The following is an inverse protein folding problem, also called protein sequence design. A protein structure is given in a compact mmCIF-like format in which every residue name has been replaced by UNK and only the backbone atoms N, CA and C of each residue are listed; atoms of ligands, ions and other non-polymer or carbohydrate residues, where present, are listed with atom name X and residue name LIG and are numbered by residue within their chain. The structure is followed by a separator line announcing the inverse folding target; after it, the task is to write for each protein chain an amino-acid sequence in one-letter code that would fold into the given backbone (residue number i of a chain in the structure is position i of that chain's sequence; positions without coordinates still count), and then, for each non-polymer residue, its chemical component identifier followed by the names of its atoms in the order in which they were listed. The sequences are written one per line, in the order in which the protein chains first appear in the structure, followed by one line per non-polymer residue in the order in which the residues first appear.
data_IF_563238761817
#
_entry.id   IF_563238761817
#
_cell.length_a   1.000
_cell.length_b   1.000
_cell.length_c   1.000
_cell.angle_alpha   90.00
_cell.angle_beta   90.00
_cell.angle_gamma   90.00
#
_symmetry.space_group_name_H-M   'P 1'
#
loop_
_entity.id
_entity.type
_entity.pdbx_description
1 polymer ?
#
# COMPACT_ATOMS: atom_id res chain seq x y z
N UNK A 1 1.00 44.37 53.88
CA UNK A 1 2.41 43.30 53.44
C UNK A 1 1.21 42.03 52.36
N UNK A 2 1.25 42.50 51.70
CA UNK A 2 0.73 40.92 50.58
C UNK A 2 1.62 40.54 49.90
N UNK A 3 1.48 39.42 50.54
CA UNK A 3 2.47 37.99 49.84
C UNK A 3 1.39 37.52 48.36
N UNK A 4 1.94 37.83 47.19
CA UNK A 4 1.30 36.89 46.02
C UNK A 4 2.23 35.62 46.07
N UNK A 5 1.75 34.33 45.77
CA UNK A 5 1.66 33.17 45.51
C UNK A 5 1.41 32.70 43.96
N UNK A 6 2.85 32.58 43.30
CA UNK A 6 2.95 32.21 41.92
C UNK A 6 2.67 30.60 41.81
N UNK A 7 1.22 30.20 41.44
CA UNK A 7 0.96 29.24 41.55
C UNK A 7 1.60 28.68 39.50
N UNK A 8 2.82 27.84 39.81
CA UNK A 8 3.49 27.48 38.96
C UNK A 8 2.46 26.20 38.17
N UNK A 9 1.76 26.25 37.02
CA UNK A 9 1.07 25.44 36.81
C UNK A 9 2.18 24.82 35.35
N UNK A 10 2.33 23.53 35.47
CA UNK A 10 2.99 22.59 34.81
C UNK A 10 2.27 22.18 34.02
N UNK A 11 2.05 22.81 32.62
CA UNK A 11 1.62 22.13 31.89
C UNK A 11 2.15 20.98 31.09
N UNK A 12 1.62 19.54 31.38
CA UNK A 12 1.80 18.08 31.07
C UNK A 12 1.53 18.21 29.42
N UNK A 13 2.43 18.73 29.06
CA UNK A 13 2.19 18.52 26.91
C UNK A 13 2.29 16.97 27.18
N UNK A 14 0.43 16.34 26.70
CA UNK A 14 0.80 15.07 26.10
C UNK A 14 0.62 15.50 24.44
N UNK A 15 1.96 14.78 24.26
CA UNK A 15 1.78 15.02 22.38
C UNK A 15 1.12 14.05 21.93
N UNK A 16 0.09 13.99 21.92
CA UNK A 16 -1.12 13.76 21.10
C UNK A 16 -0.74 14.28 19.46
N UNK A 17 0.09 13.42 18.53
CA UNK A 17 0.52 14.07 17.46
C UNK A 17 -1.17 13.65 16.49
N UNK A 18 -2.12 14.02 17.23
CA UNK A 18 -3.05 14.40 16.15
C UNK A 18 -4.15 15.69 15.91
N UNK A 19 -3.10 16.65 15.69
CA UNK A 19 -2.96 17.95 14.59
C UNK A 19 -4.06 17.77 13.47
N UNK A 20 -5.12 17.90 12.78
CA UNK A 20 -5.57 18.20 11.48
C UNK A 20 -4.69 18.45 10.74
N UNK A 21 -4.21 17.13 9.66
CA UNK A 21 -3.34 17.41 8.70
C UNK A 21 -4.14 18.34 7.96
N UNK A 22 -3.14 19.17 7.15
CA UNK A 22 -3.34 20.71 6.30
C UNK A 22 -3.85 19.94 5.34
N UNK A 23 -5.61 20.56 4.45
CA UNK A 23 -5.83 19.97 3.55
C UNK A 23 -5.18 20.23 1.92
N UNK A 24 -4.26 21.37 2.20
CA UNK A 24 -2.87 21.22 1.72
C UNK A 24 -2.18 20.44 1.45
N UNK A 25 -1.70 19.53 2.20
CA UNK A 25 -1.07 18.07 2.15
C UNK A 25 -1.80 16.93 1.27
N UNK A 26 -3.57 17.00 1.69
CA UNK A 26 -4.15 16.03 0.84
C UNK A 26 -4.16 16.59 -0.39
N UNK A 27 -3.96 17.85 -0.79
CA UNK A 27 -4.52 18.11 -1.93
C UNK A 27 -3.00 17.99 -3.04
N UNK A 28 -2.03 17.81 -2.60
CA UNK A 28 -0.10 17.27 -2.86
C UNK A 28 -0.15 15.56 -3.07
N UNK A 29 -1.21 15.07 -1.97
CA UNK A 29 -0.73 13.82 -2.48
C UNK A 29 -2.38 12.99 -3.12
N UNK A 30 -2.89 13.67 -2.94
CA UNK A 30 -4.12 13.19 -4.60
C UNK A 30 -3.84 13.02 -5.90
N UNK A 31 -4.03 12.02 -6.65
CA UNK A 31 -3.82 11.51 -8.03
C UNK A 31 -3.30 10.67 -8.58
N UNK A 32 -3.09 10.60 -10.01
CA UNK A 32 -2.59 9.15 -10.11
C UNK A 32 -1.09 9.61 -10.08
N UNK A 33 -0.63 8.49 -9.89
CA UNK A 33 0.80 8.06 -9.31
C UNK A 33 1.24 6.83 -10.78
N UNK A 34 2.61 7.44 -11.26
CA UNK A 34 3.30 6.44 -12.11
C UNK A 34 4.08 5.29 -11.14
N UNK A 35 3.99 4.31 -10.81
CA UNK A 35 4.24 3.55 -10.32
C UNK A 35 5.28 2.07 -10.72
N UNK A 36 6.18 1.41 -10.00
CA UNK A 36 6.54 0.36 -10.12
C UNK A 36 6.22 -0.72 -9.17
N UNK A 37 5.65 -1.94 -9.78
CA UNK A 37 4.65 -2.55 -8.36
C UNK A 37 5.90 -3.92 -8.73
N UNK A 38 6.59 -4.38 -7.31
CA UNK A 38 7.72 -5.44 -7.11
C UNK A 38 6.85 -6.43 -6.13
N UNK A 39 6.05 -7.52 -6.98
CA UNK A 39 6.05 -8.72 -5.95
C UNK A 39 6.62 -9.58 -5.69
N UNK A 40 6.93 -9.99 -4.53
CA UNK A 40 7.16 -11.21 -3.66
C UNK A 40 6.45 -12.18 -3.31
N UNK A 41 7.26 -13.70 -3.71
CA UNK A 41 6.23 -14.60 -3.39
C UNK A 41 6.96 -15.61 -2.33
N UNK A 42 6.40 -15.37 -0.72
CA UNK A 42 7.93 -15.78 -0.11
C UNK A 42 9.23 -15.46 -0.25
N UNK A 43 10.13 -16.12 -0.59
CA UNK A 43 11.41 -15.91 -0.92
C UNK A 43 11.73 -15.46 -2.30
N UNK A 44 10.97 -16.09 -3.05
CA UNK A 44 10.68 -15.71 -4.96
C UNK A 44 10.73 -13.91 -5.41
N UNK A 45 11.29 -13.15 -5.49
CA UNK A 45 10.90 -12.37 -6.30
C UNK A 45 10.37 -12.42 -7.59
N UNK A 46 9.58 -11.52 -7.94
CA UNK A 46 9.18 -11.38 -9.42
C UNK A 46 9.55 -10.49 -9.88
N UNK A 47 9.27 -10.20 -11.45
CA UNK A 47 9.65 -8.98 -11.90
C UNK A 47 8.83 -8.11 -12.12
N UNK A 48 9.31 -7.02 -11.80
CA UNK A 48 8.72 -5.55 -11.07
C UNK A 48 8.79 -4.97 -12.44
N UNK A 49 7.34 -4.47 -12.76
CA UNK A 49 6.30 -4.15 -13.83
C UNK A 49 5.87 -2.06 -13.53
N UNK A 50 6.01 -1.25 -14.71
CA UNK A 50 5.00 -0.49 -14.46
C UNK A 50 3.44 -0.58 -14.20
N UNK A 51 3.04 0.66 -13.78
CA UNK A 51 1.69 0.42 -13.57
C UNK A 51 1.19 2.19 -12.98
N UNK A 52 -0.25 2.16 -13.33
CA UNK A 52 -0.66 3.73 -13.21
C UNK A 52 -1.23 3.06 -11.75
N UNK A 53 -1.46 4.06 -10.64
CA UNK A 53 -2.17 3.99 -8.90
C UNK A 53 -2.54 5.26 -8.95
N UNK A 54 -3.75 5.02 -7.95
CA UNK A 54 -4.35 6.32 -7.65
C UNK A 54 -4.70 5.97 -6.29
N UNK A 55 -4.32 7.76 -6.09
CA UNK A 55 -4.45 8.06 -4.62
C UNK A 55 -5.83 9.28 -4.45
N UNK A 56 -6.80 8.95 -3.88
CA UNK A 56 -8.29 9.67 -4.29
C UNK A 56 -8.47 10.17 -2.64
N UNK A 57 -9.05 11.25 -2.53
CA UNK A 57 -9.82 11.71 -1.27
C UNK A 57 -11.05 11.16 -0.79
N UNK A 58 -10.94 10.43 0.61
CA UNK A 58 -12.35 9.83 1.30
C UNK A 58 -12.98 11.23 1.69
N UNK A 59 -14.47 10.83 1.09
CA UNK A 59 -15.38 12.08 1.17
C UNK A 59 -15.48 12.43 2.61
N UNK A 60 -15.92 13.48 3.21
CA UNK A 60 -16.07 13.77 4.51
C UNK A 60 -14.74 13.26 5.93
N UNK A 61 -13.70 12.39 5.20
CA UNK A 61 -12.73 12.59 5.76
C UNK A 61 -11.66 13.44 5.31
N UNK A 62 -10.76 14.47 6.11
CA UNK A 62 -9.36 14.88 5.78
C UNK A 62 -8.49 14.26 6.44
N UNK A 63 -8.60 13.25 7.13
CA UNK A 63 -7.07 12.45 7.26
C UNK A 63 -6.85 11.27 7.03
N UNK A 64 -7.76 10.69 5.69
CA UNK A 64 -7.66 9.81 5.00
C UNK A 64 -7.88 10.17 3.52
N UNK A 65 -6.74 8.70 2.81
CA UNK A 65 -6.79 8.54 1.18
C UNK A 65 -7.33 7.36 1.19
N UNK A 66 -7.73 7.24 -0.32
CA UNK A 66 -7.97 5.76 -0.65
C UNK A 66 -7.13 5.70 -1.85
N UNK A 67 -5.74 4.25 -1.93
CA UNK A 67 -5.11 3.97 -2.73
C UNK A 67 -5.41 2.51 -3.40
N UNK A 68 -5.45 3.31 -4.46
CA UNK A 68 -6.20 1.52 -5.56
C UNK A 68 -5.61 1.67 -6.61
N UNK A 69 -5.49 0.60 -7.15
CA UNK A 69 -5.08 -0.19 -8.30
C UNK A 69 -5.87 -1.58 -9.11
N UNK A 70 -6.28 -1.85 -10.15
CA UNK A 70 -6.38 -3.12 -11.06
C UNK A 70 -5.54 -3.46 -11.96
N UNK A 71 -5.94 -4.81 -11.79
CA UNK A 71 -5.63 -5.73 -13.03
C UNK A 71 -3.81 -5.71 -13.27
N UNK A 72 -2.99 -5.06 -12.26
CA UNK A 72 -1.16 -5.58 -12.48
C UNK A 72 -0.77 -7.02 -11.83
N UNK A 73 -0.06 -7.52 -13.42
CA UNK A 73 0.04 -9.08 -13.54
C UNK A 73 1.61 -8.89 -13.62
N UNK A 74 2.61 -9.50 -13.19
CA UNK A 74 4.08 -9.87 -13.37
C UNK A 74 4.42 -11.18 -14.34
N UNK A 75 5.40 -11.19 -15.24
CA UNK A 75 6.35 -12.12 -15.21
C UNK A 75 7.33 -13.28 -13.48
N UNK A 76 7.00 -14.23 -14.40
CA UNK A 76 9.00 -14.53 -13.16
C UNK A 76 9.76 -14.29 -13.47
N UNK A 77 10.73 -14.34 -12.57
CA UNK A 77 12.02 -14.19 -13.21
C UNK A 77 12.75 -15.63 -12.97
N UNK A 78 14.06 -15.46 -13.85
CA UNK A 78 14.83 -16.86 -14.11
C UNK A 78 15.84 -17.13 -13.18
N UNK A 79 16.57 -17.74 -13.18
CA UNK A 79 18.15 -17.50 -12.49
C UNK A 79 18.68 -16.81 -12.64
N UNK A 80 18.97 -15.94 -13.66
CA UNK A 80 19.81 -14.79 -13.81
C UNK A 80 19.07 -13.53 -13.25
N UNK A 81 17.56 -13.12 -12.70
CA UNK A 81 16.88 -12.86 -12.24
C UNK A 81 16.27 -11.64 -13.74
N UNK A 82 16.35 -12.59 -14.68
CA UNK A 82 15.52 -11.77 -16.26
C UNK A 82 13.81 -12.24 -15.71
N UNK A 83 13.27 -11.34 -16.87
CA UNK A 83 11.61 -11.77 -16.63
C UNK A 83 11.65 -12.99 -17.65
N UNK A 84 10.79 -13.71 -17.44
CA UNK A 84 10.22 -15.45 -18.39
C UNK A 84 9.15 -14.33 -19.28
N UNK A 85 8.84 -15.33 -20.53
CA UNK A 85 7.50 -15.48 -20.79
C UNK A 85 6.43 -15.94 -20.12
N UNK A 86 6.69 -16.70 -18.68
CA UNK A 86 5.64 -17.10 -18.19
C UNK A 86 5.38 -15.95 -17.12
N UNK A 87 3.84 -15.80 -16.80
CA UNK A 87 3.05 -14.67 -15.95
C UNK A 87 2.66 -15.15 -14.98
N UNK A 88 2.71 -14.42 -13.92
CA UNK A 88 1.86 -14.83 -12.85
C UNK A 88 0.26 -15.37 -13.31
N UNK A 89 -0.21 -16.32 -12.96
CA UNK A 89 -2.03 -17.06 -13.46
C UNK A 89 -3.21 -15.80 -13.13
N UNK A 90 -2.52 -14.68 -11.83
CA UNK A 90 -3.28 -13.92 -11.22
C UNK A 90 -2.86 -12.44 -11.41
N UNK A 91 -4.27 -12.03 -12.23
CA UNK A 91 -4.17 -9.88 -11.50
C UNK A 91 -4.30 -9.75 -10.32
N UNK A 92 -3.48 -8.92 -10.04
CA UNK A 92 -3.90 -8.16 -8.64
C UNK A 92 -4.49 -6.82 -9.07
N UNK A 93 -5.34 -7.00 -8.02
CA UNK A 93 -6.44 -5.52 -7.85
C UNK A 93 -6.33 -5.47 -6.42
N UNK A 94 -5.83 -3.83 -6.27
CA UNK A 94 -6.23 -3.64 -4.34
C UNK A 94 -6.56 -2.55 -4.28
N UNK A 95 -7.47 -2.01 -3.08
CA UNK A 95 -8.25 -0.83 -2.59
C UNK A 95 -8.56 -0.63 -1.22
N UNK A 96 -7.26 0.15 -0.93
CA UNK A 96 -7.27 0.33 0.89
C UNK A 96 -7.64 2.06 0.60
N UNK A 97 -8.35 1.83 2.24
CA UNK A 97 -8.29 3.20 3.10
C UNK A 97 -7.26 3.58 4.15
N UNK A 98 -6.27 4.38 3.75
CA UNK A 98 -5.69 4.82 4.53
C UNK A 98 -5.53 5.90 5.50
N UNK A 99 -4.68 5.83 6.47
CA UNK A 99 -4.62 6.63 7.29
C UNK A 99 -3.76 7.48 7.07
N UNK A 100 -3.64 8.71 7.34
CA UNK A 100 -2.03 9.86 6.76
C UNK A 100 -2.10 10.55 8.11
N UNK A 101 -0.48 10.36 8.53
CA UNK A 101 0.12 11.26 9.26
C UNK A 101 0.78 11.93 8.98
N UNK A 102 1.33 13.23 9.47
CA UNK A 102 2.23 14.12 8.64
C UNK A 102 3.42 14.13 9.65
N UNK A 103 5.05 13.82 9.56
CA UNK A 103 5.60 14.10 10.32
C UNK A 103 6.23 15.43 10.39
N UNK A 104 7.01 15.54 11.69
CA UNK A 104 7.68 16.70 12.06
C UNK A 104 8.45 17.35 10.20
N UNK A 105 9.40 16.62 10.12
CA UNK A 105 10.28 16.78 8.48
C UNK A 105 9.50 16.44 7.56
N UNK A 106 8.18 16.98 7.41
CA UNK A 106 7.14 16.77 6.06
C UNK A 106 6.93 15.61 5.31
N UNK A 107 7.50 14.40 6.20
CA UNK A 107 6.84 13.44 5.69
C UNK A 107 6.09 12.34 6.10
N UNK A 108 4.88 12.35 5.12
CA UNK A 108 3.33 11.83 5.37
C UNK A 108 3.47 10.04 5.67
N UNK A 109 2.79 9.30 6.72
CA UNK A 109 3.25 8.18 7.19
C UNK A 109 1.86 7.96 6.52
N UNK A 110 1.63 6.71 6.02
CA UNK A 110 0.47 6.07 5.31
C UNK A 110 -0.05 4.43 6.49
N UNK A 111 -1.06 4.16 6.48
CA UNK A 111 -1.33 3.08 7.16
C UNK A 111 -2.55 2.60 7.01
N UNK A 112 -2.95 1.18 6.57
CA UNK A 112 -4.29 1.31 6.32
C UNK A 112 -5.60 0.83 7.51
N UNK A 113 -6.06 1.79 7.37
CA UNK A 113 -7.62 1.68 7.94
C UNK A 113 -8.38 -0.11 7.62
N UNK A 114 -8.30 -0.11 6.34
CA UNK A 114 -9.22 -1.30 5.52
C UNK A 114 -8.37 -1.52 4.70
N UNK A 115 -8.78 -2.57 4.25
CA UNK A 115 -7.79 -2.96 2.82
C UNK A 115 -8.39 -4.44 2.03
N UNK A 116 -8.67 -4.37 0.66
CA UNK A 116 -9.29 -5.31 0.23
C UNK A 116 -7.88 -5.24 -1.21
N UNK A 117 -7.82 -7.05 -1.19
CA UNK A 117 -7.00 -7.39 -2.58
C UNK A 117 -7.74 -8.30 -2.76
N UNK A 118 -7.52 -8.59 -4.15
CA UNK A 118 -8.23 -9.26 -5.32
C UNK A 118 -7.45 -10.19 -6.33
N UNK A 119 -7.15 -11.46 -6.42
CA UNK A 119 -6.59 -11.81 -7.20
C UNK A 119 -7.17 -12.78 -8.69
N UNK A 120 -7.46 -12.10 -9.50
CA UNK A 120 -8.32 -12.73 -10.34
C UNK A 120 -7.87 -13.51 -11.56
N UNK A 121 -8.13 -14.41 -12.54
CA UNK A 121 -7.65 -14.96 -12.98
C UNK A 121 -7.24 -14.56 -14.40
N UNK A 122 -6.02 -13.97 -14.71
CA UNK A 122 -4.70 -13.31 -15.82
C UNK A 122 -5.80 -14.02 -17.00
N UNK A 123 -6.42 -13.13 -17.85
CA UNK A 123 -6.89 -13.33 -18.93
C UNK A 123 -7.98 -14.21 -18.93
N UNK A 124 -9.10 -14.22 -17.66
CA UNK A 124 -9.96 -14.94 -17.93
C UNK A 124 -9.81 -16.75 -17.32
N UNK A 125 -8.60 -16.77 -17.28
CA UNK A 125 -8.04 -18.39 -17.76
C UNK A 125 -8.09 -19.10 -15.95
N UNK A 126 -8.36 -19.78 -15.50
CA UNK A 126 -8.11 -20.54 -14.27
C UNK A 126 -7.03 -20.57 -14.23
N UNK A 127 -6.45 -20.49 -12.90
CA UNK A 127 -4.88 -20.93 -12.47
C UNK A 127 -5.00 -22.65 -12.76
N UNK A 128 -3.66 -22.87 -12.92
CA UNK A 128 -3.57 -24.48 -13.23
C UNK A 128 -2.72 -25.07 -11.79
N UNK A 129 -3.03 -25.23 -10.45
CA UNK A 129 -2.71 -25.69 -9.47
C UNK A 129 -1.53 -26.23 -9.49
N UNK A 130 -0.83 -26.73 -10.22
CA UNK A 130 1.07 -26.97 -10.22
C UNK A 130 1.77 -25.89 -10.81
N UNK A 131 1.13 -24.77 -10.97
CA UNK A 131 1.93 -23.10 -11.75
C UNK A 131 2.39 -22.45 -10.72
N UNK A 132 2.32 -22.35 -8.97
CA UNK A 132 2.80 -21.63 -7.92
C UNK A 132 4.41 -22.09 -7.95
N UNK A 133 5.09 -20.73 -8.34
CA UNK A 133 6.73 -20.77 -8.30
C UNK A 133 6.83 -21.42 -6.82
N UNK A 134 7.67 -22.41 -6.66
CA UNK A 134 7.96 -22.50 -4.96
C UNK A 134 7.15 -23.40 -4.64
N UNK A 135 5.91 -24.51 -5.18
CA UNK A 135 5.14 -25.39 -4.33
C UNK A 135 4.44 -24.13 -3.44
N UNK A 136 3.93 -23.26 -3.42
CA UNK A 136 2.96 -22.72 -2.49
C UNK A 136 1.30 -23.04 -3.49
N UNK A 137 0.82 -23.49 -2.55
CA UNK A 137 -0.78 -23.65 -3.19
C UNK A 137 -1.02 -22.60 -3.69
N UNK A 138 -1.49 -22.51 -4.48
CA UNK A 138 -2.40 -21.43 -5.22
C UNK A 138 -4.27 -22.09 -3.60
N UNK A 139 -4.79 -20.98 -3.55
CA UNK A 139 -6.12 -21.47 -2.72
C UNK A 139 -6.98 -21.74 -3.62
N UNK A 140 -7.33 -20.70 -4.49
CA UNK A 140 -8.06 -21.07 -5.37
C UNK A 140 -8.04 -20.94 -6.94
N UNK A 141 -7.88 -22.02 -7.92
CA UNK A 141 -7.81 -22.07 -9.34
C UNK A 141 -8.69 -20.91 -10.19
N UNK A 142 -9.61 -20.56 -9.70
CA UNK A 142 -11.04 -19.14 -10.23
C UNK A 142 -10.15 -17.77 -9.30
N UNK A 143 -9.10 -17.96 -8.56
CA UNK A 143 -8.92 -16.56 -8.03
C UNK A 143 -9.62 -16.46 -6.77
N UNK A 144 -8.81 -15.41 -5.94
CA UNK A 144 -8.85 -15.41 -4.67
C UNK A 144 -9.51 -13.90 -3.96
N UNK A 145 -10.02 -13.22 -2.93
CA UNK A 145 -10.02 -12.28 -2.54
C UNK A 145 -9.74 -12.19 -1.22
N UNK A 146 -9.67 -11.12 -0.55
CA UNK A 146 -9.68 -10.69 1.12
C UNK A 146 -9.88 -9.91 1.33
N UNK A 147 -10.36 -8.88 2.61
CA UNK A 147 -10.92 -7.66 3.13
C UNK A 147 -9.82 -7.44 4.96
N UNK A 148 -8.94 -8.72 4.57
CA UNK A 148 -7.72 -8.46 5.49
C UNK A 148 -6.35 -8.04 5.16
N UNK A 149 -6.15 -7.85 3.97
CA UNK A 149 -5.29 -6.58 3.07
C UNK A 149 -4.62 -5.74 4.33
N UNK A 150 -3.58 -5.89 4.48
CA UNK A 150 -2.86 -4.49 5.20
C UNK A 150 -1.36 -3.57 3.89
N UNK A 151 -1.61 -2.50 4.35
CA UNK A 151 -0.80 -1.38 3.48
C UNK A 151 -0.27 -0.48 4.68
N UNK A 152 1.39 -0.30 4.13
CA UNK A 152 1.74 0.51 5.52
C UNK A 152 2.81 1.24 4.68
N UNK A 153 3.29 2.30 4.57
CA UNK A 153 3.75 3.70 3.36
C UNK A 153 4.10 4.68 3.77
N UNK A 154 5.44 5.33 3.27
CA UNK A 154 5.16 6.81 3.28
C UNK A 154 5.07 7.31 1.88
N UNK A 155 4.75 9.41 2.13
CA UNK A 155 5.11 9.79 0.66
C UNK A 155 5.68 11.23 1.39
N UNK A 156 6.19 11.71 0.35
CA UNK A 156 7.35 12.84 0.26
C UNK A 156 7.48 13.38 -0.83
N UNK A 157 7.28 15.02 -0.88
CA UNK A 157 7.51 15.76 -2.07
C UNK A 157 7.67 14.53 -3.36
N UNK A 158 6.52 13.90 -3.78
CA UNK A 158 5.71 13.48 -5.24
C UNK A 158 6.08 11.58 -4.61
N UNK A 159 7.12 11.81 -4.14
CA UNK A 159 7.40 10.40 -3.83
C UNK A 159 6.14 9.31 -3.27
N UNK A 160 5.87 8.15 -3.46
CA UNK A 160 4.92 7.06 -2.81
C UNK A 160 5.95 5.97 -2.05
N UNK A 161 5.84 5.24 -1.15
CA UNK A 161 6.61 3.73 -1.25
C UNK A 161 5.76 3.26 -0.40
N UNK A 162 4.96 1.85 -0.55
CA UNK A 162 3.72 1.06 0.31
C UNK A 162 4.31 -0.06 -0.10
N UNK A 163 4.00 -0.81 1.68
CA UNK A 163 4.40 -1.92 1.51
C UNK A 163 2.57 -2.85 1.49
N UNK A 164 2.23 -3.80 0.82
CA UNK A 164 0.88 -4.19 1.13
C UNK A 164 1.39 -5.92 1.08
N UNK A 165 0.41 -6.30 2.20
CA UNK A 165 0.22 -7.54 2.15
C UNK A 165 -1.21 -8.29 2.31
N UNK A 166 -1.36 -9.23 1.36
CA UNK A 166 -2.57 -9.92 1.24
C UNK A 166 -2.98 -10.41 2.35
N UNK A 167 -2.36 -10.67 3.31
CA UNK A 167 -2.64 -11.47 4.65
C UNK A 167 -2.94 -13.66 4.15
N UNK A 168 -3.34 -13.77 2.97
CA UNK A 168 -3.86 -14.66 2.85
C UNK A 168 -2.66 -15.42 2.62
N UNK A 169 -1.23 -15.41 1.50
CA UNK A 169 -0.47 -16.12 0.88
C UNK A 169 0.90 -15.26 1.62
N UNK A 170 2.23 -16.00 1.40
CA UNK A 170 3.44 -14.89 2.14
C UNK A 170 3.88 -14.16 1.01
N UNK A 171 3.12 -13.12 0.37
CA UNK A 171 3.08 -12.11 -0.77
C UNK A 171 3.25 -10.79 -0.03
N UNK A 172 4.28 -10.30 -0.27
CA UNK A 172 4.45 -8.98 -0.21
C UNK A 172 4.29 -8.18 -1.71
N UNK A 173 4.05 -6.96 -1.59
CA UNK A 173 4.01 -6.22 -2.86
C UNK A 173 4.80 -4.66 -2.73
N UNK A 174 5.67 -4.55 -3.02
CA UNK A 174 6.31 -3.41 -2.97
C UNK A 174 5.66 -2.24 -3.87
N UNK A 175 5.18 -1.33 -3.97
CA UNK A 175 4.67 0.06 -4.68
C UNK A 175 5.42 1.23 -4.36
N UNK A 176 6.64 1.73 -5.60
CA UNK A 176 7.01 2.78 -5.73
C UNK A 176 6.77 3.66 -6.83
N UNK A 177 6.32 4.98 -6.31
CA UNK A 177 5.63 5.31 -7.25
C UNK A 177 6.24 7.15 -7.19
N UNK A 178 5.68 7.32 -8.24
CA UNK A 178 6.34 9.27 -8.23
C UNK A 178 4.89 9.64 -9.14
N UNK A 179 4.31 11.04 -8.95
CA UNK A 179 3.39 12.04 -9.60
C UNK A 179 3.89 12.60 -10.46
#
# INVERSE_FOLDING_TARGET
MLVMGMSLTTACSDSDNNDPIDSSIVASIVGPYKATIAPTLGSKKMAEGPHTIYIERVEGNTQQVRLHYEGFNAPFLDEDDKPKKERMPFDMTVDFTLNITQEKDGTVTLTSVKGYFKASPHNGKEANPGQAPGGIAIPDPKGFDTDRATAKGTWKDGKLEVDIKPNILPVVVKVKATK
#
